data_IF_146857385466
#
_entry.id   IF_146857385466
#
_cell.length_a   1.000
_cell.length_b   1.000
_cell.length_c   1.000
_cell.angle_alpha   90.00
_cell.angle_beta   90.00
_cell.angle_gamma   90.00
#
_symmetry.space_group_name_H-M   'P 1'
#
loop_
_entity.id
_entity.type
_entity.pdbx_description
1 polymer ?
#
# COMPACT_ATOMS: atom_id res chain seq x y z
N UNK A 1 18.44 -12.25 22.99
CA UNK A 1 19.01 -13.29 21.87
C UNK A 1 18.44 -13.09 20.96
N UNK A 2 19.17 -12.84 19.56
CA UNK A 2 18.57 -13.35 18.11
C UNK A 2 18.42 -14.78 18.01
N UNK A 3 17.44 -15.60 17.97
CA UNK A 3 17.18 -16.92 17.03
C UNK A 3 18.48 -17.42 16.52
N UNK A 4 19.44 -18.25 17.07
CA UNK A 4 20.05 -19.05 15.73
C UNK A 4 19.71 -19.59 14.16
N UNK A 5 20.01 -18.75 13.18
CA UNK A 5 19.70 -19.16 11.64
C UNK A 5 19.26 -20.33 11.33
N UNK A 6 19.49 -21.39 11.91
CA UNK A 6 19.19 -22.63 11.96
C UNK A 6 18.02 -23.14 12.55
N UNK A 7 17.33 -22.64 13.46
CA UNK A 7 16.35 -22.40 13.83
C UNK A 7 15.26 -22.04 13.75
N UNK A 8 15.36 -21.11 12.83
CA UNK A 8 14.16 -20.22 11.73
C UNK A 8 14.23 -21.18 11.11
N UNK A 9 14.87 -22.06 10.44
CA UNK A 9 15.05 -22.92 9.01
C UNK A 9 14.00 -24.02 9.62
N UNK A 10 14.47 -24.66 10.46
CA UNK A 10 13.66 -25.56 10.69
C UNK A 10 12.17 -24.92 11.39
N UNK A 11 11.99 -24.30 11.69
CA UNK A 11 10.13 -23.91 12.36
C UNK A 11 9.85 -23.45 10.80
N UNK A 12 10.02 -22.68 10.08
CA UNK A 12 9.71 -22.38 8.23
C UNK A 12 9.67 -24.12 7.79
N UNK A 13 10.59 -25.21 7.40
CA UNK A 13 10.49 -26.05 6.83
C UNK A 13 9.29 -27.25 7.47
N UNK A 14 9.19 -26.91 9.12
CA UNK A 14 7.98 -27.70 9.67
C UNK A 14 6.58 -26.93 9.12
N UNK A 15 6.63 -25.96 9.11
CA UNK A 15 5.39 -25.05 8.83
C UNK A 15 4.86 -25.72 7.44
N UNK A 16 5.76 -26.06 6.27
CA UNK A 16 5.27 -25.99 4.77
C UNK A 16 5.17 -27.51 4.75
N UNK A 17 5.61 -28.29 6.00
CA UNK A 17 5.59 -29.82 5.83
C UNK A 17 4.13 -30.40 5.19
N UNK A 18 3.35 -29.96 5.16
CA UNK A 18 1.74 -29.84 4.91
C UNK A 18 1.29 -29.45 3.21
N UNK A 19 2.43 -29.01 2.97
CA UNK A 19 2.46 -28.78 1.26
C UNK A 19 2.46 -30.00 0.63
N UNK A 20 1.62 -30.53 -0.34
CA UNK A 20 2.32 -31.20 -1.46
C UNK A 20 2.36 -31.02 -2.42
N UNK A 21 1.95 -30.23 -2.78
CA UNK A 21 2.84 -29.15 -4.44
C UNK A 21 3.94 -28.56 -3.90
N UNK A 22 4.98 -29.08 -4.91
CA UNK A 22 6.27 -28.44 -4.59
C UNK A 22 6.91 -26.80 -5.19
N UNK A 23 5.67 -26.59 -6.17
CA UNK A 23 6.05 -24.61 -6.49
C UNK A 23 5.18 -24.01 -5.22
N UNK A 24 4.66 -24.45 -4.87
CA UNK A 24 3.39 -23.45 -3.66
C UNK A 24 4.46 -23.82 -2.61
N UNK A 25 5.06 -25.13 -1.77
CA UNK A 25 5.89 -25.35 -0.46
C UNK A 25 7.11 -24.31 -0.84
N UNK A 26 7.47 -23.78 -1.87
CA UNK A 26 8.59 -23.58 -2.49
C UNK A 26 8.42 -22.05 -1.91
N UNK A 27 7.33 -21.10 -2.43
CA UNK A 27 7.12 -19.92 -1.99
C UNK A 27 6.35 -19.69 -0.64
N UNK A 28 6.27 -20.57 -0.29
CA UNK A 28 5.24 -20.56 1.17
C UNK A 28 6.72 -20.31 1.88
N UNK A 29 7.72 -21.49 1.41
CA UNK A 29 8.88 -21.32 2.92
C UNK A 29 9.53 -20.32 2.89
N UNK A 30 10.09 -19.62 1.43
CA UNK A 30 10.89 -18.40 0.82
C UNK A 30 9.90 -16.82 2.07
N UNK A 31 8.18 -17.19 2.04
CA UNK A 31 7.58 -15.55 2.77
C UNK A 31 7.88 -16.21 4.18
N UNK A 32 7.72 -17.65 4.70
CA UNK A 32 7.65 -17.53 6.09
C UNK A 32 9.25 -17.62 6.35
N UNK A 33 10.31 -17.99 6.17
CA UNK A 33 11.38 -17.61 6.57
C UNK A 33 12.07 -16.12 6.34
N UNK A 34 11.31 -15.24 5.13
CA UNK A 34 11.46 -14.23 4.96
C UNK A 34 10.81 -12.84 6.53
N UNK A 35 9.74 -13.36 6.90
CA UNK A 35 9.13 -12.76 8.01
C UNK A 35 9.53 -13.42 9.17
N UNK A 36 10.46 -14.52 9.29
CA UNK A 36 11.11 -14.94 10.48
C UNK A 36 12.58 -14.09 10.52
N UNK A 37 13.29 -13.81 9.52
CA UNK A 37 14.35 -13.10 9.57
C UNK A 37 14.11 -11.37 9.78
N UNK A 38 12.64 -10.87 9.17
CA UNK A 38 12.59 -9.49 9.12
C UNK A 38 12.04 -9.44 10.36
N UNK A 39 11.60 -10.03 11.21
CA UNK A 39 11.00 -9.34 12.81
C UNK A 39 10.02 -8.21 12.98
N UNK A 40 8.65 -9.15 11.83
CA UNK A 40 7.55 -8.67 11.79
C UNK A 40 7.29 -7.78 10.69
N UNK A 41 5.71 -8.33 10.37
CA UNK A 41 4.22 -7.37 10.73
C UNK A 41 3.44 -8.47 10.06
N UNK A 42 2.03 -8.04 11.37
CA UNK A 42 0.89 -8.92 10.96
C UNK A 42 0.24 -9.83 10.89
N UNK A 43 0.09 -10.32 12.05
CA UNK A 43 -0.57 -11.53 12.24
C UNK A 43 -2.17 -11.31 11.34
N UNK A 44 -2.27 -11.72 10.13
CA UNK A 44 -3.45 -12.01 9.65
C UNK A 44 -4.01 -12.78 10.25
N UNK A 45 -5.22 -12.00 11.37
CA UNK A 45 -5.95 -13.04 11.73
C UNK A 45 -7.28 -12.40 11.66
N UNK A 46 -8.49 -13.52 10.71
CA UNK A 46 -9.73 -13.62 11.06
C UNK A 46 -10.13 -13.55 12.06
N UNK A 47 -11.26 -12.43 11.57
CA UNK A 47 -12.71 -12.48 12.77
C UNK A 47 -12.86 -12.89 13.98
N UNK A 48 -13.43 -12.44 14.89
CA UNK A 48 -14.80 -11.89 15.24
C UNK A 48 -14.59 -11.07 16.24
N UNK A 49 -15.88 -9.78 15.39
CA UNK A 49 -16.09 -8.83 16.45
C UNK A 49 -16.81 -9.32 17.86
N UNK A 50 -16.49 -8.84 18.78
CA UNK A 50 -16.87 -8.59 20.34
C UNK A 50 -16.98 -6.80 20.22
N UNK A 51 -17.95 -6.73 21.18
CA UNK A 51 -18.28 -5.72 21.89
C UNK A 51 -17.85 -5.00 22.98
N UNK A 52 -18.06 -3.25 23.48
CA UNK A 52 -17.97 -2.94 24.44
C UNK A 52 -16.79 -1.86 24.48
N UNK A 53 -17.31 -0.35 23.71
CA UNK A 53 -18.20 0.33 24.62
C UNK A 53 -16.79 1.31 25.37
N UNK A 54 -16.81 2.69 24.96
CA UNK A 54 -16.85 3.72 25.81
C UNK A 54 -15.22 3.80 26.55
N UNK A 55 -14.36 5.09 26.18
CA UNK A 55 -14.46 6.42 26.91
C UNK A 55 -13.63 7.46 26.05
N UNK A 56 -14.18 8.26 25.53
CA UNK A 56 -13.53 9.65 25.32
C UNK A 56 -12.67 10.33 27.04
N UNK A 57 -11.46 11.12 26.90
CA UNK A 57 -11.58 12.66 27.04
C UNK A 57 -10.33 12.96 26.03
N UNK A 58 -11.19 14.32 25.32
CA UNK A 58 -10.04 15.53 24.79
C UNK A 58 -8.71 15.23 24.55
N UNK A 59 -8.68 15.84 23.31
CA UNK A 59 -7.99 17.40 22.73
C UNK A 59 -6.51 17.09 22.90
N UNK A 60 -5.72 16.40 21.75
CA UNK A 60 -4.61 17.76 21.20
C UNK A 60 -3.56 16.67 20.55
N UNK A 61 -3.68 16.45 19.50
CA UNK A 61 -2.66 16.49 18.11
C UNK A 61 -3.78 16.60 16.69
N UNK A 62 -3.72 17.28 15.81
CA UNK A 62 -3.75 17.18 14.52
C UNK A 62 -4.06 16.46 14.06
N UNK A 63 -5.71 15.39 13.54
CA UNK A 63 -5.97 14.46 13.39
C UNK A 63 -5.67 14.51 11.47
N UNK A 64 -4.09 13.98 11.75
CA UNK A 64 -3.37 13.47 10.26
C UNK A 64 -4.58 13.00 9.71
N UNK A 65 -5.25 13.81 8.91
CA UNK A 65 -6.15 13.23 8.12
C UNK A 65 -6.04 11.66 7.64
N UNK A 66 -6.37 10.34 7.85
CA UNK A 66 -6.02 9.50 7.19
C UNK A 66 -6.51 9.65 6.03
N UNK A 67 -5.14 9.24 5.40
CA UNK A 67 -5.12 10.10 3.95
C UNK A 67 -5.82 8.22 3.28
N UNK A 68 -7.19 8.04 3.14
CA UNK A 68 -7.86 6.80 3.61
C UNK A 68 -8.65 7.18 2.19
N UNK A 69 -8.28 5.83 1.00
CA UNK A 69 -8.70 5.88 -0.08
C UNK A 69 -7.88 6.63 -1.35
N UNK A 70 -8.29 6.33 -2.80
CA UNK A 70 -7.58 6.94 -3.96
C UNK A 70 -6.91 8.45 -3.99
N UNK A 71 -7.89 9.26 -2.81
CA UNK A 71 -6.74 10.82 -2.90
C UNK A 71 -5.57 10.15 -2.33
N UNK A 72 -5.77 9.86 -1.29
CA UNK A 72 -5.09 9.21 -0.06
C UNK A 72 -3.66 9.05 -0.88
N UNK A 73 -3.98 7.72 -1.56
CA UNK A 73 -2.61 7.28 -1.76
C UNK A 73 -1.71 8.05 -3.18
N UNK A 74 -2.85 8.89 -4.19
CA UNK A 74 -2.33 9.62 -4.77
C UNK A 74 -1.44 11.04 -4.52
N UNK A 75 -2.20 11.55 -3.16
CA UNK A 75 -1.24 12.55 -1.91
C UNK A 75 0.50 12.01 -1.70
N UNK A 76 0.44 10.52 -1.31
CA UNK A 76 1.40 9.65 -0.97
C UNK A 76 2.68 9.85 -1.80
N UNK A 77 2.21 9.49 -3.40
CA UNK A 77 2.88 9.67 -4.38
C UNK A 77 3.00 11.34 -5.38
N UNK A 78 2.65 12.19 -4.51
CA UNK A 78 3.21 13.68 -4.58
C UNK A 78 4.00 13.75 -3.82
N UNK A 79 3.77 13.48 -2.13
CA UNK A 79 4.67 13.64 -1.48
C UNK A 79 6.32 12.85 -1.97
N UNK A 80 6.08 11.75 -2.45
CA UNK A 80 7.42 10.92 -2.59
C UNK A 80 7.88 11.46 -4.46
N UNK A 81 7.34 12.92 -4.17
CA UNK A 81 7.72 13.14 -6.30
C UNK A 81 7.65 12.45 -7.33
N UNK A 82 6.51 11.48 -7.49
CA UNK A 82 6.10 11.17 -8.56
C UNK A 82 6.39 11.66 -9.65
N UNK A 83 5.01 12.51 -9.68
CA UNK A 83 4.78 13.94 -10.17
C UNK A 83 6.16 15.02 -10.62
N UNK A 84 7.42 14.97 -10.28
CA UNK A 84 8.18 15.82 -10.42
C UNK A 84 8.52 15.69 -12.10
N UNK A 85 8.41 14.84 -12.67
CA UNK A 85 7.99 14.38 -14.77
C UNK A 85 6.71 14.72 -15.00
N UNK A 86 6.12 14.99 -15.70
CA UNK A 86 4.93 15.08 -16.45
C UNK A 86 4.16 13.55 -16.52
N UNK A 87 3.62 12.90 -15.57
CA UNK A 87 2.57 11.93 -15.33
C UNK A 87 1.62 11.64 -16.43
N UNK A 88 0.95 11.18 -17.17
CA UNK A 88 0.12 10.61 -17.42
C UNK A 88 -0.80 9.83 -16.08
N UNK A 89 -2.36 9.86 -16.27
CA UNK A 89 -3.46 8.88 -15.22
C UNK A 89 -3.14 7.82 -15.77
N UNK A 90 -2.17 6.89 -16.91
CA UNK A 90 -1.97 5.47 -16.86
C UNK A 90 -0.75 5.08 -16.21
N UNK A 91 -0.16 6.09 -15.95
CA UNK A 91 1.08 5.84 -15.13
C UNK A 91 0.83 5.61 -13.61
N UNK A 92 0.02 6.67 -13.43
CA UNK A 92 -0.18 6.62 -12.34
C UNK A 92 -1.35 5.45 -11.80
N UNK A 93 -2.09 5.29 -12.02
CA UNK A 93 -2.49 3.98 -11.89
C UNK A 93 -1.53 2.40 -12.07
N UNK A 94 -0.63 2.74 -12.73
CA UNK A 94 0.25 1.54 -12.73
C UNK A 94 1.15 1.26 -11.25
N UNK A 95 1.59 2.99 -11.09
CA UNK A 95 2.21 3.14 -9.64
C UNK A 95 1.53 2.33 -8.53
N UNK A 96 0.42 3.04 -8.76
CA UNK A 96 -0.81 2.74 -7.12
C UNK A 96 -1.11 0.87 -7.48
N UNK A 97 -0.85 0.38 -8.71
CA UNK A 97 -1.11 -1.30 -9.02
C UNK A 97 0.51 -1.55 -8.21
N UNK A 98 1.46 -1.32 -8.72
CA UNK A 98 2.92 -1.40 -8.06
C UNK A 98 2.84 -1.04 -6.57
N UNK A 99 2.09 -0.49 -5.85
CA UNK A 99 2.08 -0.19 -4.06
C UNK A 99 1.40 -1.11 -3.79
N UNK A 100 -0.02 -1.72 -4.54
CA UNK A 100 -0.72 -3.08 -4.11
C UNK A 100 -2.37 -2.22 -4.21
N UNK A 101 -2.69 -1.08 -4.70
CA UNK A 101 -3.67 -0.32 -4.65
C UNK A 101 -4.55 -0.40 -6.24
N UNK A 102 -5.52 -1.73 -5.75
CA UNK A 102 -5.74 -1.76 -7.75
C UNK A 102 -7.31 -1.15 -7.60
N UNK A 103 -6.79 0.21 -8.37
CA UNK A 103 -7.80 1.10 -8.16
C UNK A 103 -8.51 1.63 -9.74
N UNK A 104 -9.72 1.61 -10.30
CA UNK A 104 -10.18 1.50 -11.91
C UNK A 104 -10.11 3.04 -12.05
N UNK A 105 -9.39 2.70 -13.63
CA UNK A 105 -8.87 4.48 -14.13
C UNK A 105 -10.01 5.63 -13.81
N UNK A 106 -11.45 5.12 -13.71
CA UNK A 106 -12.55 5.82 -14.02
C UNK A 106 -12.65 6.17 -12.65
N UNK A 107 -12.31 5.49 -11.60
CA UNK A 107 -12.29 6.45 -10.38
C UNK A 107 -11.21 7.32 -10.01
N UNK A 108 -9.85 7.08 -10.76
CA UNK A 108 -8.93 8.29 -10.41
C UNK A 108 -9.45 9.54 -11.41
N UNK A 109 -10.40 9.63 -12.20
CA UNK A 109 -10.25 10.86 -12.82
C UNK A 109 -11.05 12.05 -11.74
N UNK A 110 -11.94 11.98 -10.75
CA UNK A 110 -12.25 12.67 -9.28
C UNK A 110 -11.58 12.65 -8.86
N UNK A 111 -10.72 12.00 -8.36
CA UNK A 111 -9.68 12.89 -7.34
C UNK A 111 -8.92 13.19 -7.53
N UNK A 112 -7.93 12.96 -8.79
CA UNK A 112 -7.15 13.79 -10.07
C UNK A 112 -7.40 15.37 -9.81
N UNK A 113 -8.74 14.94 -10.59
CA UNK A 113 -9.16 16.49 -10.48
C UNK A 113 -9.47 17.55 -9.21
N UNK A 114 -9.82 17.23 -7.97
CA UNK A 114 -9.62 17.82 -6.60
C UNK A 114 -8.19 18.21 -6.45
N UNK A 115 -7.32 17.45 -7.15
CA UNK A 115 -5.95 17.49 -6.28
C UNK A 115 -5.35 18.62 -7.70
N UNK A 116 -5.76 18.70 -8.49
CA UNK A 116 -5.69 19.98 -8.89
C UNK A 116 -6.12 20.90 -8.29
N UNK A 117 -7.56 20.83 -7.98
CA UNK A 117 -8.05 22.61 -7.47
C UNK A 117 -7.40 22.15 -6.14
N UNK A 118 -6.56 21.72 -5.86
CA UNK A 118 -6.50 21.86 -4.44
C UNK A 118 -4.52 22.85 -4.52
N UNK A 119 -4.11 22.77 -6.11
CA UNK A 119 -3.32 23.17 -6.35
C UNK A 119 -2.05 22.57 -5.90
N UNK A 120 -2.13 21.12 -5.67
CA UNK A 120 -1.35 19.81 -5.55
C UNK A 120 -0.73 19.78 -7.24
N UNK A 121 -1.58 19.48 -7.63
CA UNK A 121 -0.88 19.32 -8.94
C UNK A 121 -0.91 19.96 -9.75
N UNK A 122 -0.52 20.33 -11.13
CA UNK A 122 -0.73 20.80 -12.54
C UNK A 122 -1.45 19.60 -13.65
N UNK A 123 -2.36 20.20 -13.98
CA UNK A 123 -2.62 18.96 -15.56
C UNK A 123 -2.66 19.98 -16.69
N UNK A 124 -1.89 19.45 -18.09
CA UNK A 124 -1.28 19.80 -19.13
C UNK A 124 -1.63 18.95 -20.04
N UNK A 125 -2.26 19.37 -21.09
CA UNK A 125 -2.73 18.97 -22.00
C UNK A 125 -1.86 18.41 -23.17
N UNK A 126 -1.35 16.89 -23.26
CA UNK A 126 -0.15 16.98 -23.84
C UNK A 126 -0.08 16.13 -25.26
N UNK A 127 -1.26 15.38 -25.37
CA UNK A 127 -2.05 15.43 -27.09
C UNK A 127 -3.54 14.80 -27.45
N UNK A 128 -4.04 15.97 -27.16
CA UNK A 128 -5.38 15.97 -27.58
C UNK A 128 -6.43 15.41 -27.24
N UNK A 129 -6.18 14.10 -26.53
CA UNK A 129 -6.93 13.32 -25.84
C UNK A 129 -6.60 12.86 -24.40
N UNK A 130 -5.16 13.16 -23.83
CA UNK A 130 -4.53 12.83 -22.91
C UNK A 130 -3.72 13.94 -21.97
N UNK A 131 -4.18 13.88 -20.90
CA UNK A 131 -3.54 15.13 -19.87
C UNK A 131 -2.83 14.37 -19.21
N UNK A 132 -1.36 15.16 -18.75
CA UNK A 132 -0.68 14.70 -18.25
C UNK A 132 -0.55 15.67 -16.97
N UNK A 133 0.15 14.75 -15.68
CA UNK A 133 -0.06 15.66 -14.56
C UNK A 133 0.98 15.60 -14.12
N UNK A 134 2.08 17.42 -13.61
CA UNK A 134 2.74 17.29 -12.34
C UNK A 134 2.94 17.99 -11.79
N UNK A 135 3.61 17.99 -10.64
CA UNK A 135 3.61 19.26 -8.93
C UNK A 135 3.24 20.62 -10.16
N UNK A 136 2.97 21.37 -9.16
CA UNK A 136 2.62 23.01 -9.19
C UNK A 136 3.55 23.59 -9.21
#
# INVERSE_FOLDING_TARGET
MTKPYAELVAQAEHAVAGVKDAELRRVAFERILNDLLGGGHEAQSGKPAAAARAAKPARAKATAKKRSGPQGHVEEMIDDGFFKKPKTISEVKAELENRGHHIPLTSLSGPMQKLCQKKLLRRQKADGKTFSYSNW
#
